data_IF_936164375179
#
_entry.id   IF_936164375179
#
_cell.length_a   1.000
_cell.length_b   1.000
_cell.length_c   1.000
_cell.angle_alpha   90.00
_cell.angle_beta   90.00
_cell.angle_gamma   90.00
#
_symmetry.space_group_name_H-M   'P 1'
#
loop_
_entity.id
_entity.type
_entity.pdbx_description
1 polymer ?
#
# COMPACT_ATOMS: atom_id res chain seq x y z
N UNK A 1 -2.56 22.45 14.09
CA UNK A 1 -3.24 20.29 14.53
C UNK A 1 -4.24 20.25 13.26
N UNK A 2 -3.95 19.01 12.64
CA UNK A 2 -4.52 19.72 11.26
C UNK A 2 -5.95 18.70 11.58
N UNK A 3 -6.88 19.00 11.08
CA UNK A 3 -8.62 17.86 11.12
C UNK A 3 -8.26 16.80 9.21
N UNK A 4 -7.37 16.69 9.64
CA UNK A 4 -6.66 15.15 8.91
C UNK A 4 -7.78 14.12 8.76
N UNK A 5 -8.23 13.68 9.55
CA UNK A 5 -9.25 12.19 9.62
C UNK A 5 -10.09 12.22 8.26
N UNK A 6 -11.01 13.17 8.22
CA UNK A 6 -12.09 13.17 7.20
C UNK A 6 -11.68 13.06 5.82
N UNK A 7 -10.22 13.93 5.39
CA UNK A 7 -9.80 13.82 4.30
C UNK A 7 -9.18 12.34 3.68
N UNK A 8 -8.42 11.83 4.89
CA UNK A 8 -8.00 10.33 4.83
C UNK A 8 -9.06 9.07 4.45
N UNK A 9 -9.84 9.67 5.29
CA UNK A 9 -10.85 8.51 4.82
C UNK A 9 -11.69 8.69 3.83
N UNK A 10 -11.84 9.96 3.20
CA UNK A 10 -12.35 10.03 2.38
C UNK A 10 -11.86 9.95 0.95
N UNK A 11 -10.59 9.91 0.76
CA UNK A 11 -8.93 9.59 0.24
C UNK A 11 -9.15 7.83 -0.07
N UNK A 12 -9.22 7.42 1.47
CA UNK A 12 -9.22 5.77 1.08
C UNK A 12 -10.50 5.28 0.73
N UNK A 13 -11.62 5.66 0.79
CA UNK A 13 -13.21 5.65 0.11
C UNK A 13 -12.82 5.49 -1.37
N UNK A 14 -12.41 6.41 -1.71
CA UNK A 14 -12.33 6.99 -3.08
C UNK A 14 -11.22 6.46 -3.97
N UNK A 15 -10.32 5.84 -3.59
CA UNK A 15 -9.07 5.01 -3.91
C UNK A 15 -9.43 3.24 -4.38
N UNK A 16 -10.55 2.94 -3.41
CA UNK A 16 -11.15 2.09 -3.36
C UNK A 16 -12.51 1.90 -4.47
N UNK A 17 -12.81 2.94 -4.92
CA UNK A 17 -13.97 3.17 -5.69
C UNK A 17 -14.34 2.33 -6.79
N UNK A 18 -15.38 1.56 -6.55
CA UNK A 18 -15.66 0.74 -7.81
C UNK A 18 -14.50 -0.20 -8.36
N UNK A 19 -13.37 -0.32 -7.73
CA UNK A 19 -12.10 -0.88 -8.07
C UNK A 19 -12.71 -2.27 -8.48
N UNK A 20 -13.83 -2.98 -9.00
CA UNK A 20 -14.07 -4.36 -8.81
C UNK A 20 -15.38 -4.33 -9.67
N UNK A 21 -15.85 -3.04 -10.42
CA UNK A 21 -17.27 -2.82 -11.10
C UNK A 21 -16.96 -2.41 -12.69
N UNK A 22 -17.61 -2.95 -13.26
CA UNK A 22 -17.48 -2.28 -14.95
C UNK A 22 -19.24 -1.81 -14.71
N UNK A 23 -19.13 -0.32 -15.15
CA UNK A 23 -20.33 -0.20 -15.58
C UNK A 23 -20.69 0.45 -16.64
N UNK A 24 -19.69 1.36 -17.38
CA UNK A 24 -19.58 1.44 -18.90
C UNK A 24 -18.73 2.21 -18.93
N UNK A 25 -17.82 2.21 -20.13
CA UNK A 25 -16.45 3.09 -20.38
C UNK A 25 -15.93 4.13 -20.28
N UNK A 26 -17.50 5.39 -20.19
CA UNK A 26 -16.67 6.43 -19.34
C UNK A 26 -17.01 6.65 -17.77
N UNK A 27 -17.95 5.67 -17.52
CA UNK A 27 -17.50 5.75 -15.73
C UNK A 27 -16.77 5.31 -15.09
N UNK A 28 -16.15 4.23 -15.69
CA UNK A 28 -14.80 3.43 -15.47
C UNK A 28 -13.36 4.27 -15.72
N UNK A 29 -13.50 5.03 -16.73
CA UNK A 29 -12.57 6.16 -16.90
C UNK A 29 -12.26 7.34 -15.81
N UNK A 30 -13.46 7.57 -15.82
CA UNK A 30 -13.88 8.87 -14.47
C UNK A 30 -13.27 8.06 -12.96
N UNK A 31 -13.71 6.65 -12.90
CA UNK A 31 -13.54 6.33 -11.88
C UNK A 31 -11.88 5.66 -11.84
N UNK A 32 -11.55 5.23 -12.48
CA UNK A 32 -9.77 4.96 -12.75
C UNK A 32 -9.36 6.28 -12.62
N UNK A 33 -9.41 6.91 -12.68
CA UNK A 33 -8.82 8.58 -12.52
C UNK A 33 -8.82 8.94 -11.31
N UNK A 34 -10.43 8.93 -10.78
CA UNK A 34 -10.64 9.77 -9.21
C UNK A 34 -9.45 8.88 -8.03
N UNK A 35 -9.81 6.77 -8.42
CA UNK A 35 -8.54 5.99 -8.18
C UNK A 35 -7.72 6.48 -7.50
N UNK A 36 -6.95 6.27 -9.11
CA UNK A 36 -5.38 7.33 -9.24
C UNK A 36 -4.61 8.17 -8.44
N UNK A 37 -5.24 9.45 -8.60
CA UNK A 37 -5.72 10.48 -7.96
C UNK A 37 -5.55 10.84 -6.59
N UNK A 38 -6.23 9.72 -6.12
CA UNK A 38 -6.99 9.22 -4.29
C UNK A 38 -5.66 8.66 -3.96
N UNK A 39 -5.30 7.65 -4.44
CA UNK A 39 -4.07 7.00 -4.12
C UNK A 39 -2.67 8.16 -4.32
N UNK A 40 -2.68 8.42 -5.30
CA UNK A 40 -1.02 9.39 -5.39
C UNK A 40 -1.12 10.38 -3.61
N UNK A 41 -2.56 10.94 -4.14
CA UNK A 41 -2.37 12.24 -2.85
C UNK A 41 -2.11 11.57 -1.20
N UNK A 42 -2.56 9.70 -0.81
CA UNK A 42 -2.22 8.99 -0.19
C UNK A 42 -1.08 8.68 -0.06
N UNK A 43 0.09 8.16 -1.09
CA UNK A 43 1.06 8.37 -0.89
C UNK A 43 1.92 9.19 -0.94
N UNK A 44 1.71 10.68 -0.85
CA UNK A 44 1.92 12.14 -1.13
C UNK A 44 2.08 12.40 0.45
N UNK A 45 1.50 11.67 1.19
CA UNK A 45 0.89 12.08 3.23
C UNK A 45 1.50 11.18 3.38
N UNK A 46 1.83 9.32 2.98
CA UNK A 46 2.78 8.74 3.51
C UNK A 46 4.25 9.29 3.64
N UNK A 47 4.96 9.63 2.50
CA UNK A 47 6.02 10.24 2.28
C UNK A 47 6.45 11.30 3.39
N UNK A 48 5.20 12.95 3.17
CA UNK A 48 5.90 13.63 3.80
C UNK A 48 5.00 13.72 5.12
N UNK A 49 4.25 12.43 5.86
CA UNK A 49 3.59 12.87 6.72
C UNK A 49 4.37 12.60 8.00
N UNK A 50 4.72 12.92 8.68
CA UNK A 50 4.87 12.81 10.26
C UNK A 50 4.41 11.53 10.91
N UNK A 51 4.61 11.51 12.37
CA UNK A 51 4.03 10.15 13.14
C UNK A 51 3.13 10.09 13.01
N UNK A 52 2.48 11.63 13.59
CA UNK A 52 0.70 11.77 13.48
C UNK A 52 0.57 11.67 12.42
N UNK A 53 0.75 12.17 10.92
CA UNK A 53 -0.16 11.11 10.07
C UNK A 53 0.22 9.76 9.37
N UNK A 54 1.17 9.24 10.07
CA UNK A 54 1.10 7.71 9.61
C UNK A 54 0.64 6.69 11.00
N UNK A 55 0.23 7.81 11.99
CA UNK A 55 -1.08 7.01 12.94
C UNK A 55 -2.15 7.40 12.25
N UNK A 56 -2.29 8.62 11.69
CA UNK A 56 -3.88 8.56 10.76
C UNK A 56 -4.07 7.42 9.75
N UNK A 57 -2.92 7.07 8.95
CA UNK A 57 -3.10 6.59 8.01
C UNK A 57 -3.64 5.03 8.37
N UNK A 58 -2.60 4.35 9.26
CA UNK A 58 -2.80 3.10 9.59
C UNK A 58 -4.28 3.03 10.08
N UNK A 59 -4.66 4.01 10.55
CA UNK A 59 -6.54 4.40 11.39
C UNK A 59 -7.12 4.52 10.29
N UNK A 60 -6.80 4.89 8.94
CA UNK A 60 -7.98 4.48 7.78
C UNK A 60 -7.96 3.66 6.79
N UNK A 61 -6.43 2.39 7.42
CA UNK A 61 -6.36 1.62 6.64
C UNK A 61 -5.74 1.85 5.54
N UNK A 62 -4.56 2.26 5.62
CA UNK A 62 -4.10 2.66 4.37
C UNK A 62 -3.33 1.84 3.65
N UNK A 63 -2.43 0.68 4.75
CA UNK A 63 -2.02 -0.72 4.40
C UNK A 63 -3.34 -1.51 3.63
N UNK A 64 -4.05 -1.78 3.69
CA UNK A 64 -5.10 -2.36 2.93
C UNK A 64 -5.71 -1.78 2.00
N UNK A 65 -5.58 -0.01 2.15
CA UNK A 65 -5.87 0.54 0.55
C UNK A 65 -4.98 0.17 -0.31
N UNK A 66 -3.79 0.08 0.12
CA UNK A 66 -2.36 -0.20 -1.36
C UNK A 66 -3.06 -1.68 -1.52
N UNK A 67 -2.60 -2.76 -0.66
CA UNK A 67 -3.16 -3.72 -0.78
C UNK A 67 -4.11 -4.02 -2.10
N UNK A 68 -5.53 -4.36 -1.58
CA UNK A 68 -6.07 -3.58 -2.44
C UNK A 68 -6.13 -3.48 -3.98
N UNK A 69 -5.47 -2.22 -4.10
CA UNK A 69 -5.17 -1.66 -5.36
C UNK A 69 -4.29 -2.42 -5.81
N UNK A 70 -3.45 -3.25 -5.52
CA UNK A 70 -2.36 -3.42 -6.52
C UNK A 70 -2.63 -5.21 -6.69
N UNK A 71 -3.56 -5.77 -6.09
CA UNK A 71 -3.78 -6.91 -5.54
C UNK A 71 -5.33 -7.23 -7.27
N UNK A 72 -5.65 -6.11 -7.02
CA UNK A 72 -6.94 -5.78 -8.01
C UNK A 72 -6.32 -5.43 -9.43
N UNK A 73 -5.14 -5.04 -9.50
CA UNK A 73 -4.70 -4.56 -11.15
C UNK A 73 -4.58 -5.59 -11.95
N UNK A 74 -6.11 -5.46 -12.80
CA UNK A 74 -5.84 -6.54 -13.94
C UNK A 74 -5.75 -5.69 -15.59
N UNK A 75 -4.98 -6.56 -16.25
CA UNK A 75 -4.08 -6.51 -17.47
C UNK A 75 -3.55 -7.48 -17.67
N UNK A 76 -2.65 -7.51 -19.69
CA UNK A 76 -2.24 -8.48 -19.61
C UNK A 76 -1.43 -7.37 -20.43
N UNK A 77 -0.01 -7.34 -19.65
CA UNK A 77 1.50 -6.63 -20.18
C UNK A 77 1.97 -5.99 -18.95
N UNK A 78 3.37 -5.27 -19.68
CA UNK A 78 4.33 -4.16 -19.09
C UNK A 78 3.69 -3.29 -17.51
N UNK A 79 2.37 -2.86 -18.20
CA UNK A 79 1.10 -1.53 -17.39
C UNK A 79 0.71 -2.68 -16.39
N UNK A 80 0.50 -3.67 -16.09
CA UNK A 80 0.41 -4.42 -15.04
C UNK A 80 1.71 -4.53 -14.16
N UNK A 81 2.36 -4.72 -14.55
CA UNK A 81 3.48 -5.41 -13.93
C UNK A 81 4.42 -3.76 -13.09
N UNK A 82 4.02 -2.76 -14.22
CA UNK A 82 4.07 -1.48 -13.21
C UNK A 82 3.47 -1.44 -11.91
N UNK A 83 1.84 -1.48 -12.12
CA UNK A 83 1.28 -1.35 -11.06
C UNK A 83 1.59 -2.13 -9.97
N UNK A 84 1.73 -3.25 -10.18
CA UNK A 84 1.87 -4.62 -8.67
C UNK A 84 3.15 -4.47 -7.88
N UNK A 85 3.95 -3.53 -9.11
CA UNK A 85 5.25 -3.16 -8.47
C UNK A 85 5.31 -2.35 -8.17
N UNK A 86 5.01 -0.65 -8.10
CA UNK A 86 4.45 0.31 -7.53
C UNK A 86 3.57 -0.15 -6.23
N UNK A 87 2.55 -1.12 -5.67
CA UNK A 87 2.19 -1.41 -4.99
C UNK A 87 2.83 -2.07 -3.98
N UNK A 88 3.84 -3.19 -4.62
CA UNK A 88 4.78 -3.80 -3.63
C UNK A 88 5.73 -3.12 -2.84
N UNK A 89 6.44 -2.39 -3.89
CA UNK A 89 7.27 -0.93 -3.36
C UNK A 89 6.55 0.09 -2.43
N UNK A 90 5.29 0.52 -2.48
CA UNK A 90 4.93 1.16 -1.62
C UNK A 90 4.56 0.32 -0.25
N UNK A 91 3.93 -0.68 -0.44
CA UNK A 91 3.21 -1.28 0.91
C UNK A 91 4.74 -1.74 1.77
N UNK A 92 5.96 -2.38 0.81
CA UNK A 92 7.09 -2.54 1.76
C UNK A 92 8.08 -1.36 2.43
N UNK A 93 7.56 -0.47 1.67
CA UNK A 93 8.60 1.26 2.16
C UNK A 93 7.08 1.49 3.37
N UNK A 94 6.24 1.98 3.60
CA UNK A 94 5.17 2.13 4.37
C UNK A 94 5.62 1.35 5.72
N UNK A 95 5.30 -0.30 5.42
CA UNK A 95 6.54 -1.67 6.74
C UNK A 95 7.17 -1.13 7.43
N UNK A 96 8.62 -0.81 6.92
CA UNK A 96 9.87 -0.76 6.58
C UNK A 96 9.84 0.57 7.73
N UNK A 97 9.18 1.63 7.20
CA UNK A 97 9.18 3.16 7.83
C UNK A 97 8.38 2.85 9.09
N UNK A 98 7.09 2.28 9.23
CA UNK A 98 6.79 2.27 10.48
C UNK A 98 7.34 0.67 11.35
N UNK A 99 8.40 -0.19 10.95
CA UNK A 99 8.70 -1.08 11.91
C UNK A 99 10.42 -0.56 12.21
N UNK A 100 11.02 0.29 11.35
CA UNK A 100 12.44 0.89 11.60
C UNK A 100 12.65 2.12 11.98
N UNK A 101 11.38 3.12 11.60
CA UNK A 101 11.79 4.67 11.66
C UNK A 101 12.13 5.38 10.42
N UNK A 102 11.64 6.57 10.46
CA UNK A 102 12.53 7.04 9.04
C UNK A 102 13.44 8.28 9.53
N UNK A 103 14.50 7.51 9.08
CA UNK A 103 16.09 8.04 9.78
C UNK A 103 16.87 9.17 8.08
N UNK A 104 16.39 8.63 7.25
CA UNK A 104 16.98 9.15 5.54
C UNK A 104 16.48 9.96 5.18
N UNK A 105 15.20 10.96 5.04
CA UNK A 105 14.65 11.54 5.04
C UNK A 105 13.76 12.45 5.70
N UNK A 106 13.03 13.19 5.60
CA UNK A 106 11.96 14.42 6.34
C UNK A 106 10.63 14.06 5.52
N UNK A 107 9.63 13.64 7.01
CA UNK A 107 10.02 14.17 8.47
C UNK A 107 10.34 12.87 8.86
N UNK A 108 11.20 13.31 9.97
CA UNK A 108 11.52 11.73 11.06
C UNK A 108 10.82 11.45 11.45
N UNK A 109 10.79 10.23 12.19
CA UNK A 109 10.10 9.71 13.44
C UNK A 109 10.50 7.92 13.79
N UNK A 110 10.30 8.25 14.94
CA UNK A 110 10.63 6.76 15.63
C UNK A 110 10.13 5.43 15.32
N UNK A 111 10.69 4.87 15.61
CA UNK A 111 9.62 3.22 14.97
C UNK A 111 8.53 3.24 15.93
N UNK A 112 7.17 3.06 14.98
CA UNK A 112 5.89 2.75 15.48
C UNK A 112 5.65 1.13 15.38
N UNK A 113 6.23 0.42 16.10
CA UNK A 113 6.18 -1.02 15.91
C UNK A 113 4.45 -1.52 16.35
N UNK A 114 3.80 -0.79 16.70
CA UNK A 114 1.98 -1.26 17.19
C UNK A 114 1.21 -0.59 15.58
N UNK A 115 1.90 -0.01 15.38
CA UNK A 115 1.39 0.61 14.32
C UNK A 115 1.43 -0.15 12.81
N UNK A 116 2.36 -0.81 12.80
CA UNK A 116 3.07 -1.88 11.74
C UNK A 116 2.50 -3.40 11.87
N UNK A 117 2.44 -3.26 13.00
CA UNK A 117 1.41 -4.29 13.68
C UNK A 117 -0.08 -4.80 12.96
N UNK A 118 -0.62 -3.03 12.96
CA UNK A 118 -2.09 -3.35 12.97
C UNK A 118 -2.31 -3.49 11.42
N UNK A 119 -1.07 -2.55 10.86
CA UNK A 119 -1.23 -2.60 9.02
C UNK A 119 -0.77 -3.69 8.74
N UNK A 120 -0.34 -4.41 8.91
CA UNK A 120 0.09 -6.35 8.47
C UNK A 120 -1.69 -7.00 8.79
N UNK A 121 -1.98 -6.75 10.22
CA UNK A 121 -3.11 -7.58 10.62
C UNK A 121 -3.89 -7.23 9.46
N UNK A 122 -4.07 -5.85 8.99
CA UNK A 122 -5.16 -5.56 8.31
C UNK A 122 -5.17 -5.96 7.05
N UNK A 123 -4.10 -6.29 6.36
CA UNK A 123 -3.54 -6.84 5.04
C UNK A 123 -3.63 -8.34 4.89
N UNK A 124 -3.22 -8.91 6.05
CA UNK A 124 -3.31 -10.30 6.33
C UNK A 124 -4.56 -10.36 5.94
N UNK A 125 -6.03 -9.68 7.04
CA UNK A 125 -6.91 -10.36 6.91
C UNK A 125 -8.32 -9.96 4.98
N UNK A 126 -7.36 -9.26 4.59
CA UNK A 126 -7.59 -9.43 2.88
C UNK A 126 -7.16 -10.49 2.03
N UNK A 127 -6.26 -11.30 2.61
CA UNK A 127 -5.69 -12.09 1.58
C UNK A 127 -4.13 -12.02 1.10
N UNK A 128 -3.86 -11.36 2.02
CA UNK A 128 -2.52 -10.85 1.38
C UNK A 128 -1.12 -11.98 1.62
N UNK A 129 -1.53 -13.07 2.04
CA UNK A 129 -0.25 -13.89 2.28
C UNK A 129 -0.53 -14.84 0.61
N UNK A 130 -1.94 -14.92 0.05
CA UNK A 130 -2.24 -15.54 -0.87
C UNK A 130 -1.63 -15.19 -2.07
N UNK A 131 -1.85 -13.69 -2.18
CA UNK A 131 -1.41 -12.66 -3.49
C UNK A 131 0.04 -12.73 -3.46
N UNK A 132 0.71 -12.17 -2.09
CA UNK A 132 1.93 -11.85 -2.44
C UNK A 132 2.84 -13.37 -2.24
N UNK A 133 1.60 -14.64 -2.29
CA UNK A 133 2.78 -15.53 -2.56
C UNK A 133 2.51 -15.76 -4.09
N UNK A 134 1.48 -15.51 -4.65
CA UNK A 134 1.38 -15.40 -6.43
C UNK A 134 2.44 -14.69 -7.14
N UNK A 135 2.75 -13.47 -6.37
CA UNK A 135 4.02 -12.32 -7.15
C UNK A 135 5.17 -12.76 -6.95
N UNK A 136 5.48 -13.49 -6.17
CA UNK A 136 6.74 -14.41 -5.62
C UNK A 136 7.10 -15.41 -6.85
N UNK A 137 6.28 -15.17 -7.76
CA UNK A 137 6.79 -15.86 -8.78
C UNK A 137 6.36 -14.96 -10.32
N UNK A 138 6.29 -14.03 -9.92
CA UNK A 138 5.97 -13.16 -11.20
C UNK A 138 7.52 -12.72 -11.41
N UNK A 139 7.62 -13.18 -12.90
CA UNK A 139 8.55 -12.82 -13.40
C UNK A 139 9.04 -11.61 -14.03
N UNK A 140 7.72 -10.64 -14.18
CA UNK A 140 7.65 -9.18 -14.67
C UNK A 140 8.41 -8.47 -13.91
N UNK A 141 8.99 -6.81 -14.82
CA UNK A 141 9.87 -6.12 -14.30
C UNK A 141 9.56 -5.02 -14.37
N UNK A 142 9.80 -3.87 -13.80
CA UNK A 142 9.73 -2.50 -13.67
C UNK A 142 10.77 -1.82 -13.34
N UNK A 143 11.20 -0.62 -14.11
CA UNK A 143 12.50 0.03 -13.42
C UNK A 143 13.38 -0.30 -12.56
N UNK A 144 14.41 -1.15 -13.51
CA UNK A 144 15.15 -2.43 -13.27
C UNK A 144 15.29 -3.12 -12.32
N UNK A 145 14.10 -3.30 -11.65
CA UNK A 145 13.56 -3.94 -10.60
C UNK A 145 12.38 -5.12 -11.01
N UNK A 146 13.01 -6.51 -10.17
CA UNK A 146 11.96 -7.59 -10.29
C UNK A 146 10.98 -8.06 -9.51
N UNK A 147 9.52 -7.76 -9.62
CA UNK A 147 8.53 -7.98 -8.95
C UNK A 147 9.00 -9.03 -7.63
N UNK A 148 9.37 -10.31 -8.02
CA UNK A 148 9.34 -11.33 -7.26
C UNK A 148 10.24 -10.55 -6.03
N UNK A 149 11.35 -9.42 -6.33
CA UNK A 149 12.17 -9.22 -5.15
C UNK A 149 11.65 -8.44 -3.97
N UNK A 150 10.62 -7.79 -4.37
CA UNK A 150 9.80 -7.10 -3.36
C UNK A 150 8.42 -7.86 -2.93
N UNK A 151 7.75 -8.70 -3.43
CA UNK A 151 7.26 -9.74 -3.24
C UNK A 151 7.77 -10.53 -1.76
N UNK A 152 9.20 -10.99 -2.00
CA UNK A 152 9.56 -11.44 -1.12
C UNK A 152 10.25 -10.85 0.08
N UNK A 153 10.66 -9.61 -0.02
CA UNK A 153 10.51 -8.60 1.15
C UNK A 153 9.05 -8.17 1.94
N UNK A 154 8.11 -8.05 1.26
CA UNK A 154 6.52 -7.69 1.84
C UNK A 154 5.95 -9.12 2.61
N UNK A 155 6.52 -10.42 2.05
CA UNK A 155 6.27 -11.69 2.52
C UNK A 155 7.51 -11.29 3.78
N UNK A 156 8.45 -11.23 4.19
CA UNK A 156 9.37 -11.16 5.22
C UNK A 156 8.95 -9.82 5.93
N UNK A 157 8.05 -8.99 5.67
CA UNK A 157 7.72 -8.09 6.46
C UNK A 157 6.32 -8.63 7.10
N UNK A 158 5.22 -9.19 6.28
CA UNK A 158 4.23 -9.74 7.02
C UNK A 158 4.11 -10.69 7.89
N UNK A 159 4.79 -11.86 7.60
CA UNK A 159 5.34 -13.14 7.96
C UNK A 159 6.06 -13.33 9.00
N UNK A 160 7.66 -12.68 8.47
CA UNK A 160 8.68 -13.58 9.78
C UNK A 160 8.63 -11.72 11.05
N UNK A 161 8.51 -11.06 10.77
CA UNK A 161 8.68 -9.60 11.62
C UNK A 161 7.60 -9.88 12.83
N UNK A 162 6.53 -10.26 13.06
CA UNK A 162 5.52 -10.15 14.38
C UNK A 162 5.81 -11.86 14.73
N UNK A 163 6.25 -12.96 14.10
CA UNK A 163 6.51 -14.05 15.00
C UNK A 163 8.01 -14.28 16.02
N UNK A 164 8.87 -13.07 15.94
CA UNK A 164 9.54 -12.88 16.69
C UNK A 164 9.70 -11.80 17.95
N UNK A 165 8.41 -11.42 17.88
CA UNK A 165 8.70 -10.16 18.73
C UNK A 165 7.39 -10.35 20.02
N UNK A 166 7.62 -11.91 20.36
CA UNK A 166 6.68 -12.39 21.42
C UNK A 166 7.06 -11.91 22.66
#
# INVERSE_FOLDING_TARGET
>A
MIQIPKLLRSLSALSLYKISTHIDLGVDRQSLEVRSWSRTCLIYIQYYGDEQAQQELVNNGYGRVIFISYSTAGGIDEVQDAEIWNGLKQISRFLSELHFGRYNHKPFFQPLPLLARMSVEQIEEEGANEEVEAQMNNVGYYDDSNIKDYANYVKAMVLNHFVHSR
#
